data_IF_275324224033
#
_entry.id   IF_275324224033
#
_cell.length_a   1.000
_cell.length_b   1.000
_cell.length_c   1.000
_cell.angle_alpha   90.00
_cell.angle_beta   90.00
_cell.angle_gamma   90.00
#
_symmetry.space_group_name_H-M   'P 1'
#
loop_
_entity.id
_entity.type
_entity.pdbx_description
1 polymer ?
#
# COMPACT_ATOMS: atom_id res chain seq x y z
N UNK A 1 19.70 4.78 14.57
CA UNK A 1 20.40 5.40 13.96
C UNK A 1 20.63 5.87 12.97
N UNK A 2 20.55 4.92 11.94
CA UNK A 2 20.26 4.97 10.55
C UNK A 2 19.31 6.08 9.76
N UNK A 3 17.99 5.96 10.06
CA UNK A 3 17.02 6.90 10.06
C UNK A 3 17.01 8.00 10.56
N UNK A 4 17.62 8.97 11.99
CA UNK A 4 17.71 9.43 12.35
C UNK A 4 18.96 10.94 11.27
N UNK A 5 20.12 9.50 10.84
CA UNK A 5 21.13 10.07 10.07
C UNK A 5 20.90 10.96 8.65
N UNK A 6 19.89 9.61 8.43
CA UNK A 6 19.49 10.26 6.98
C UNK A 6 18.42 11.12 6.69
N UNK A 7 17.46 10.93 7.75
CA UNK A 7 16.67 12.97 8.21
C UNK A 7 17.54 13.95 8.26
N UNK A 8 18.41 13.83 9.17
CA UNK A 8 19.37 15.19 9.60
C UNK A 8 20.11 15.34 7.83
N UNK A 9 20.13 14.27 6.94
CA UNK A 9 21.29 14.61 5.87
C UNK A 9 20.35 15.08 4.48
N UNK A 10 19.19 14.45 4.53
CA UNK A 10 18.04 15.01 3.42
C UNK A 10 17.01 15.72 3.75
N UNK A 11 16.74 16.81 4.89
CA UNK A 11 16.16 17.38 5.40
C UNK A 11 14.70 17.54 5.34
N UNK A 12 14.07 16.29 5.54
CA UNK A 12 12.53 16.19 5.65
C UNK A 12 11.67 16.87 6.57
N UNK A 13 10.61 17.30 6.28
CA UNK A 13 9.84 18.02 7.42
C UNK A 13 9.50 17.47 7.97
N UNK A 14 8.87 15.86 7.72
CA UNK A 14 8.06 15.15 8.23
C UNK A 14 8.63 13.62 8.06
N UNK A 15 8.45 12.95 8.92
CA UNK A 15 8.67 11.45 8.89
C UNK A 15 7.68 10.78 9.05
N UNK A 16 6.63 9.80 8.23
CA UNK A 16 5.51 9.34 8.74
C UNK A 16 5.68 7.95 8.78
N UNK A 17 5.19 7.03 9.84
CA UNK A 17 5.51 5.99 10.08
C UNK A 17 3.94 4.83 9.99
N UNK A 18 4.57 4.14 8.84
CA UNK A 18 3.26 3.11 7.83
C UNK A 18 2.99 2.40 9.11
N UNK A 19 1.32 1.83 9.39
CA UNK A 19 0.58 1.00 10.29
C UNK A 19 1.12 -0.41 9.58
N UNK A 20 1.49 -1.48 10.23
CA UNK A 20 1.14 -1.66 11.79
C UNK A 20 2.52 -1.39 12.43
N UNK A 21 3.61 -1.98 11.58
CA UNK A 21 4.73 -2.18 12.38
C UNK A 21 5.70 -0.89 12.81
N UNK A 22 5.67 0.01 11.84
CA UNK A 22 5.85 1.62 12.15
C UNK A 22 5.65 1.87 13.78
N UNK A 23 4.36 1.71 14.16
CA UNK A 23 4.14 2.68 15.96
C UNK A 23 5.20 2.36 16.93
N UNK A 24 5.83 1.19 16.63
CA UNK A 24 6.87 0.79 17.69
C UNK A 24 8.26 1.84 17.23
N UNK A 25 8.36 1.72 16.01
CA UNK A 25 9.91 2.64 15.73
C UNK A 25 9.49 3.77 15.38
N UNK A 26 8.77 4.33 15.09
CA UNK A 26 8.08 5.65 15.45
C UNK A 26 8.71 6.32 16.96
N UNK A 27 7.94 5.42 18.31
CA UNK A 27 8.00 5.60 19.60
C UNK A 27 9.34 5.81 19.87
N UNK A 28 10.38 4.92 19.44
CA UNK A 28 11.84 4.70 19.18
C UNK A 28 12.39 5.86 18.81
N UNK A 29 12.14 6.03 17.85
CA UNK A 29 12.34 7.29 16.86
C UNK A 29 12.33 8.78 17.21
N UNK A 30 10.87 9.10 17.85
CA UNK A 30 10.68 10.17 18.68
C UNK A 30 11.54 10.29 20.52
N UNK A 31 11.86 9.20 20.67
CA UNK A 31 12.71 9.53 21.96
C UNK A 31 14.23 9.55 21.71
N UNK A 32 15.14 8.98 19.81
CA UNK A 32 15.91 9.49 19.71
C UNK A 32 16.02 10.58 19.70
N UNK A 33 14.84 11.51 18.61
CA UNK A 33 14.73 12.93 18.37
C UNK A 33 14.65 14.05 19.48
N UNK A 34 14.35 13.36 20.41
CA UNK A 34 14.67 14.11 21.79
C UNK A 34 15.60 14.89 22.08
N UNK A 35 17.15 13.46 21.91
CA UNK A 35 18.32 13.79 22.32
C UNK A 35 19.02 14.26 20.92
N UNK A 36 18.64 14.23 19.66
CA UNK A 36 19.18 14.61 18.53
C UNK A 36 18.86 15.82 18.04
N UNK A 37 17.47 16.42 18.56
CA UNK A 37 17.14 17.44 18.22
C UNK A 37 16.92 17.80 16.91
N UNK A 38 16.45 16.59 15.79
CA UNK A 38 16.23 16.95 14.33
C UNK A 38 15.29 17.91 14.15
N UNK A 39 15.49 18.95 13.44
CA UNK A 39 13.72 19.62 12.96
C UNK A 39 12.86 18.71 12.15
N UNK A 40 12.44 17.97 12.80
CA UNK A 40 11.40 17.43 11.90
C UNK A 40 10.42 16.50 12.72
N UNK A 41 9.05 16.65 11.93
CA UNK A 41 7.77 16.05 12.95
C UNK A 41 7.84 14.65 12.44
N UNK A 42 7.31 14.12 13.40
CA UNK A 42 6.63 12.66 13.45
C UNK A 42 5.38 12.62 12.98
N UNK A 43 4.71 11.81 12.14
CA UNK A 43 3.75 10.98 11.67
C UNK A 43 3.47 9.74 12.03
N UNK A 44 2.07 9.46 12.48
CA UNK A 44 1.90 7.90 12.60
C UNK A 44 0.48 7.45 11.15
N UNK A 45 0.42 6.70 9.98
CA UNK A 45 -0.02 6.62 8.88
C UNK A 45 -0.95 5.28 9.07
N UNK A 46 -2.09 5.44 9.52
CA UNK A 46 -2.95 4.26 9.22
C UNK A 46 -3.01 3.91 7.76
N UNK A 47 -2.35 3.57 7.21
CA UNK A 47 -2.79 2.72 5.85
C UNK A 47 -2.15 1.22 6.08
N UNK A 48 -3.12 0.50 6.07
CA UNK A 48 -1.96 -1.16 5.33
C UNK A 48 -2.74 -1.47 3.88
N UNK A 49 -1.66 -2.54 3.88
CA UNK A 49 -1.91 -3.16 2.45
C UNK A 49 -3.05 -3.18 1.67
N UNK A 50 -4.23 -4.13 2.76
CA UNK A 50 -4.94 -4.08 2.41
C UNK A 50 -6.15 -2.75 2.08
N UNK A 51 -5.70 -1.44 2.68
CA UNK A 51 -6.18 -0.54 2.40
C UNK A 51 -5.88 0.14 1.05
N UNK A 52 -4.77 0.11 0.77
CA UNK A 52 -4.31 0.33 -0.51
C UNK A 52 -4.62 0.08 -1.45
N UNK A 53 -4.99 -2.07 -1.67
CA UNK A 53 -4.94 -2.54 -2.42
C UNK A 53 -6.21 -1.79 -3.49
N UNK A 54 -7.11 -2.07 -3.15
CA UNK A 54 -8.65 -1.21 -3.70
C UNK A 54 -7.82 0.33 -4.22
N UNK A 55 -7.24 1.03 -3.77
CA UNK A 55 -6.82 2.22 -4.70
C UNK A 55 -5.80 2.09 -6.07
N UNK A 56 -5.30 0.89 -5.91
CA UNK A 56 -4.46 0.27 -7.60
C UNK A 56 -5.20 0.50 -9.03
N UNK A 57 -6.76 0.16 -8.08
CA UNK A 57 -7.33 0.34 -9.42
C UNK A 57 -8.68 1.40 -9.80
N UNK A 58 -7.98 2.41 -10.09
CA UNK A 58 -8.57 3.41 -10.58
C UNK A 58 -9.83 3.32 -11.39
N UNK A 59 -9.58 2.58 -12.67
CA UNK A 59 -10.44 2.00 -13.87
C UNK A 59 -10.32 0.31 -13.81
N UNK A 60 -11.93 0.15 -14.36
CA UNK A 60 -11.99 -1.69 -14.06
C UNK A 60 -10.98 -2.54 -15.03
N UNK A 61 -10.71 -1.56 -15.99
CA UNK A 61 -9.29 -2.23 -16.58
C UNK A 61 -8.14 -2.56 -15.59
N UNK A 62 -7.44 -1.82 -14.76
CA UNK A 62 -6.52 -2.37 -13.55
C UNK A 62 -6.56 -3.25 -13.29
N UNK A 63 -7.62 -3.79 -13.07
CA UNK A 63 -8.01 -5.04 -12.40
C UNK A 63 -7.12 -6.18 -12.85
N UNK A 64 -7.38 -5.93 -14.28
CA UNK A 64 -5.74 -6.92 -15.21
C UNK A 64 -4.03 -7.01 -13.71
N UNK A 65 -4.34 -5.81 -13.73
CA UNK A 65 -2.40 -5.76 -12.59
C UNK A 65 -2.33 -6.77 -11.28
N UNK A 66 -3.86 -7.11 -11.23
CA UNK A 66 -4.36 -7.85 -9.65
C UNK A 66 -3.27 -8.82 -9.27
N UNK A 67 -3.53 -9.83 -10.66
CA UNK A 67 -2.39 -11.02 -9.83
C UNK A 67 -0.59 -10.44 -10.10
N UNK A 68 -0.65 -9.49 -10.75
CA UNK A 68 1.27 -8.80 -10.56
C UNK A 68 0.98 -8.29 -9.10
N UNK A 69 0.30 -8.16 -8.52
CA UNK A 69 0.14 -6.90 -7.16
C UNK A 69 -0.11 -8.00 -5.83
N UNK A 70 -1.15 -9.18 -6.14
CA UNK A 70 -1.24 -10.27 -5.06
C UNK A 70 -0.88 -11.64 -5.73
N UNK A 71 -0.18 -12.50 -4.82
CA UNK A 71 -0.71 -14.08 -4.78
C UNK A 71 -1.90 -14.13 -4.86
N UNK A 72 -2.46 -14.35 -5.86
CA UNK A 72 -4.01 -15.02 -5.55
C UNK A 72 -3.94 -16.25 -5.25
N UNK A 73 -2.91 -16.95 -5.27
CA UNK A 73 -3.51 -18.68 -4.81
C UNK A 73 -3.47 -18.69 -3.39
N UNK A 74 -2.56 -17.54 -2.57
CA UNK A 74 -2.88 -17.59 -1.51
C UNK A 74 -4.60 -17.04 -1.09
N UNK A 75 -5.75 -16.55 -1.98
CA UNK A 75 -6.99 -16.64 -1.19
C UNK A 75 -7.81 -17.44 -2.07
N UNK A 76 -9.08 -16.82 -1.41
CA UNK A 76 -9.78 -17.54 -2.04
C UNK A 76 -10.88 -16.30 -3.09
N UNK A 77 -11.98 -16.83 -3.75
CA UNK A 77 -12.65 -16.02 -4.06
C UNK A 77 -13.28 -14.74 -3.19
N UNK A 78 -13.61 -15.43 -2.19
CA UNK A 78 -14.48 -14.78 -1.01
C UNK A 78 -13.57 -13.81 -0.30
N UNK A 79 -12.22 -14.48 0.09
CA UNK A 79 -11.77 -13.70 1.25
C UNK A 79 -10.57 -12.24 0.48
N UNK A 80 -11.00 -12.03 -1.39
CA UNK A 80 -9.91 -11.58 -2.19
C UNK A 80 -11.75 -10.42 -2.59
N UNK A 81 -12.60 -10.60 -2.70
CA UNK A 81 -13.61 -10.39 -2.70
C UNK A 81 -13.82 -9.22 -1.29
N UNK A 82 -13.41 -9.33 -0.46
CA UNK A 82 -13.66 -8.76 0.94
C UNK A 82 -12.40 -8.04 0.60
N UNK A 83 -10.96 -8.20 0.67
CA UNK A 83 -10.08 -6.90 0.29
C UNK A 83 -10.77 -6.06 -0.79
N UNK A 84 -11.00 -6.11 -1.93
CA UNK A 84 -12.05 -5.45 -2.85
C UNK A 84 -13.30 -4.68 -2.43
N UNK A 85 -13.71 -4.98 -1.69
CA UNK A 85 -15.08 -4.70 -0.82
C UNK A 85 -15.26 -2.93 -0.96
N UNK A 86 -14.51 -2.17 -0.44
CA UNK A 86 -14.63 -0.65 -1.00
C UNK A 86 -14.90 -0.27 -2.42
N UNK A 87 -14.49 -1.22 -3.25
CA UNK A 87 -14.92 -1.03 -4.79
C UNK A 87 -15.89 -2.08 -5.75
N UNK A 88 -16.55 -2.78 -4.60
CA UNK A 88 -17.49 -3.86 -5.05
C UNK A 88 -18.60 -3.18 -5.29
N UNK A 89 -19.30 -3.68 -6.23
CA UNK A 89 -20.86 -3.55 -6.25
C UNK A 89 -21.63 -4.45 -5.10
N UNK A 90 -22.50 -4.05 -5.05
CA UNK A 90 -23.86 -4.74 -4.00
C UNK A 90 -23.95 -6.51 -4.44
N UNK A 91 -23.84 -6.39 -6.13
CA UNK A 91 -24.18 -7.56 -6.58
C UNK A 91 -22.81 -8.63 -6.99
N UNK A 92 -21.52 -8.12 -6.85
CA UNK A 92 -20.49 -8.50 -7.17
C UNK A 92 -19.83 -10.10 -6.19
N UNK A 93 -20.74 -10.56 -5.17
CA UNK A 93 -20.66 -11.58 -4.22
C UNK A 93 -21.32 -12.77 -5.36
N UNK A 94 -22.53 -12.09 -5.76
CA UNK A 94 -23.39 -13.06 -6.91
C UNK A 94 -22.77 -13.04 -7.93
N UNK A 95 -22.27 -12.47 -8.27
CA UNK A 95 -21.69 -12.35 -9.63
C UNK A 95 -20.62 -13.19 -9.34
N UNK A 96 -19.66 -13.66 -8.58
CA UNK A 96 -18.73 -14.33 -8.82
C UNK A 96 -18.92 -16.01 -7.97
N UNK A 97 -20.22 -15.70 -6.94
CA UNK A 97 -20.64 -17.70 -6.98
C UNK A 97 -21.41 -17.63 -7.62
N UNK A 98 -21.56 -17.33 -8.79
CA UNK A 98 -22.35 -18.13 -10.15
C UNK A 98 -21.69 -18.68 -10.99
N UNK A 99 -20.11 -18.23 -10.70
CA UNK A 99 -18.92 -19.14 -11.87
C UNK A 99 -17.67 -19.77 -10.75
N UNK A 100 -17.53 -19.14 -9.78
CA UNK A 100 -17.20 -19.59 -8.84
C UNK A 100 -17.12 -20.45 -7.33
N UNK A 101 -16.30 -21.18 -7.38
CA UNK A 101 -16.23 -21.80 -5.40
C UNK A 101 -15.39 -20.82 -5.04
N UNK A 102 -16.24 -20.26 -4.35
CA UNK A 102 -16.20 -19.15 -3.55
C UNK A 102 -15.26 -19.26 -2.10
N UNK A 103 -14.92 -20.65 -1.57
CA UNK A 103 -14.40 -21.08 -0.79
C UNK A 103 -12.94 -21.86 -0.79
N UNK A 104 -12.73 -22.04 -2.19
CA UNK A 104 -11.78 -22.99 -2.16
C UNK A 104 -10.46 -21.89 -3.05
N UNK A 105 -9.46 -22.09 -2.46
CA UNK A 105 -8.09 -21.76 -2.66
C UNK A 105 -7.86 -21.33 -3.95
N UNK A 106 -7.82 -20.55 -5.26
CA UNK A 106 -7.62 -20.24 -6.51
C UNK A 106 -6.63 -20.81 -7.07
N UNK A 107 -6.77 -21.13 -8.40
CA UNK A 107 -6.00 -22.22 -9.51
C UNK A 107 -5.78 -20.97 -10.50
N UNK A 108 -4.81 -21.46 -11.30
CA UNK A 108 -4.84 -20.09 -12.50
C UNK A 108 -6.02 -20.01 -12.89
N UNK A 109 -6.64 -20.43 -13.49
CA UNK A 109 -7.84 -20.39 -14.26
C UNK A 109 -8.96 -19.20 -13.49
N UNK A 110 -9.04 -20.18 -12.16
CA UNK A 110 -10.06 -19.67 -11.33
C UNK A 110 -10.15 -17.92 -10.99
N UNK A 111 -8.09 -17.68 -10.62
CA UNK A 111 -7.92 -16.29 -10.50
C UNK A 111 -8.00 -15.18 -11.94
N UNK A 112 -7.83 -15.88 -13.19
CA UNK A 112 -8.44 -14.70 -14.46
C UNK A 112 -9.52 -14.91 -14.19
N UNK A 113 -10.69 -15.96 -14.36
CA UNK A 113 -12.31 -15.39 -14.20
C UNK A 113 -12.40 -14.59 -13.11
N UNK A 114 -11.98 -14.95 -11.72
CA UNK A 114 -12.20 -13.58 -10.74
C UNK A 114 -12.00 -12.74 -11.17
N UNK A 115 -10.78 -12.06 -11.92
CA UNK A 115 -10.55 -10.95 -12.34
C UNK A 115 -11.31 -10.38 -13.77
N UNK A 116 -11.91 -11.38 -14.60
CA UNK A 116 -12.85 -11.25 -15.67
C UNK A 116 -14.01 -10.75 -14.86
N UNK A 117 -14.73 -11.33 -14.24
CA UNK A 117 -16.06 -11.50 -13.90
C UNK A 117 -16.46 -10.01 -12.74
N UNK A 118 -14.96 -9.98 -11.97
CA UNK A 118 -14.99 -8.98 -10.97
C UNK A 118 -14.80 -7.74 -11.45
N UNK A 119 -14.32 -7.64 -12.77
CA UNK A 119 -13.79 -6.17 -13.64
C UNK A 119 -15.25 -6.04 -14.50
N UNK A 120 -16.31 -6.93 -14.97
CA UNK A 120 -16.76 -6.96 -15.56
C UNK A 120 -18.12 -6.55 -15.34
N UNK A 121 -18.45 -7.44 -13.77
CA UNK A 121 -20.05 -7.56 -13.12
C UNK A 121 -19.81 -6.98 -11.55
N UNK A 122 -18.64 -6.87 -11.12
CA UNK A 122 -18.82 -6.63 -9.73
C UNK A 122 -17.74 -5.42 -9.10
N UNK A 123 -16.54 -4.50 -10.36
CA UNK A 123 -16.39 -3.26 -9.96
C UNK A 123 -17.49 -2.17 -9.84
N UNK A 124 -17.19 -1.19 -9.12
CA UNK A 124 -17.64 -0.10 -9.14
C UNK A 124 -16.87 1.35 -8.81
N UNK A 125 -17.13 1.86 -10.20
CA UNK A 125 -16.87 3.09 -10.09
C UNK A 125 -17.21 4.54 -9.27
N UNK A 126 -17.86 4.41 -8.85
CA UNK A 126 -18.74 5.60 -7.78
C UNK A 126 -18.05 5.41 -6.51
N UNK A 127 -18.17 4.23 -6.18
CA UNK A 127 -17.71 3.28 -5.21
C UNK A 127 -15.71 4.06 -4.70
N UNK A 128 -15.30 3.62 -5.91
CA UNK A 128 -13.77 3.75 -5.99
C UNK A 128 -13.82 5.03 -6.00
N UNK A 129 -14.45 6.01 -6.70
CA UNK A 129 -13.81 7.75 -6.65
C UNK A 129 -14.33 8.41 -4.75
N UNK A 130 -15.34 7.62 -4.67
CA UNK A 130 -15.44 7.86 -2.83
C UNK A 130 -14.54 7.59 -1.58
N UNK A 131 -14.04 6.15 -2.65
CA UNK A 131 -12.80 5.18 -1.31
C UNK A 131 -11.92 6.42 -1.57
N UNK A 132 -11.52 6.37 -2.87
CA UNK A 132 -10.43 7.66 -3.18
C UNK A 132 -10.38 9.08 -2.62
N UNK A 133 -11.62 9.11 -2.89
CA UNK A 133 -11.85 10.82 -2.37
C UNK A 133 -11.40 10.51 -0.51
N UNK A 134 -12.21 9.98 0.20
CA UNK A 134 -11.63 9.73 1.38
C UNK A 134 -10.30 9.79 2.13
N UNK A 135 -9.28 8.79 1.01
CA UNK A 135 -8.40 8.04 1.42
C UNK A 135 -7.43 9.49 0.99
N UNK A 136 -7.54 10.26 0.19
CA UNK A 136 -7.24 11.71 -0.09
C UNK A 136 -6.97 12.69 1.04
N UNK A 137 -8.83 12.85 1.49
CA UNK A 137 -9.03 13.98 2.38
C UNK A 137 -8.19 13.54 3.63
N UNK A 138 -7.73 12.11 4.02
CA UNK A 138 -6.91 11.36 5.12
C UNK A 138 -5.39 11.84 5.23
N UNK A 139 -4.81 11.35 3.85
CA UNK A 139 -3.42 11.43 3.35
C UNK A 139 -2.66 12.94 3.57
N UNK A 140 -3.92 13.92 2.45
CA UNK A 140 -3.15 15.02 2.31
C UNK A 140 -2.60 15.69 3.45
N UNK A 141 -3.15 16.15 4.55
CA UNK A 141 -1.99 17.00 6.14
C UNK A 141 -1.16 16.14 6.17
N UNK A 142 -0.99 14.99 6.09
CA UNK A 142 0.20 14.09 6.55
C UNK A 142 1.21 14.18 5.30
N UNK A 143 1.48 14.72 4.48
CA UNK A 143 2.87 14.91 3.54
C UNK A 143 2.23 16.11 2.62
N UNK A 144 2.39 16.88 3.15
CA UNK A 144 3.07 18.45 2.88
C UNK A 144 4.23 18.70 3.16
N UNK A 145 4.81 18.81 1.68
CA UNK A 145 6.21 19.04 1.17
C UNK A 145 7.11 17.92 0.96
N UNK A 146 8.54 18.12 1.83
CA UNK A 146 9.23 17.09 1.61
C UNK A 146 8.97 15.84 2.65
N UNK A 147 8.71 14.66 2.28
CA UNK A 147 8.35 13.72 3.63
C UNK A 147 8.85 12.60 3.40
N UNK A 148 9.49 11.89 4.52
CA UNK A 148 9.91 10.35 4.29
C UNK A 148 8.92 9.64 4.44
N UNK A 149 8.70 8.28 4.49
CA UNK A 149 8.08 6.97 5.01
C UNK A 149 8.60 6.18 5.62
N UNK A 150 8.11 5.66 6.55
CA UNK A 150 9.36 4.42 7.49
C UNK A 150 8.40 3.20 7.36
N UNK A 151 8.65 2.35 6.93
CA UNK A 151 7.67 0.82 6.87
C UNK A 151 9.07 -0.45 6.97
N UNK A 152 8.22 -1.73 7.80
CA UNK A 152 9.12 -2.80 8.45
C UNK A 152 8.87 -3.25 6.43
N UNK A 153 7.72 -3.10 6.01
CA UNK A 153 7.34 -3.86 4.61
C UNK A 153 8.06 -3.33 3.40
N UNK A 154 8.16 -4.60 2.72
CA UNK A 154 9.22 -4.68 1.44
C UNK A 154 8.55 -4.07 0.02
N UNK A 155 7.48 -4.12 -0.28
CA UNK A 155 6.66 -3.94 -1.30
C UNK A 155 6.69 -2.63 -2.20
N UNK A 156 6.59 -1.14 -1.56
CA UNK A 156 6.19 -0.10 -1.70
C UNK A 156 4.90 0.11 -1.93
N UNK A 157 3.78 -0.62 -1.64
CA UNK A 157 2.68 -0.45 -2.22
C UNK A 157 2.20 0.49 -1.62
N UNK A 158 1.86 1.14 -0.12
CA UNK A 158 1.62 1.82 0.32
C UNK A 158 2.07 3.48 0.02
N UNK A 159 3.42 3.58 -0.10
CA UNK A 159 4.22 4.75 -0.69
C UNK A 159 3.52 5.27 -2.19
N UNK A 160 3.65 3.85 -3.37
CA UNK A 160 2.88 4.45 -4.12
C UNK A 160 1.56 4.60 -4.33
N UNK A 161 1.00 4.43 -3.33
CA UNK A 161 -0.63 4.83 -3.31
C UNK A 161 -0.31 6.71 -2.77
N UNK A 162 0.02 6.49 -1.76
CA UNK A 162 0.40 7.91 -1.20
C UNK A 162 0.93 9.05 -2.07
N UNK A 163 1.79 8.48 -2.70
CA UNK A 163 2.31 9.53 -4.03
C UNK A 163 1.56 9.58 -4.72
N UNK A 164 0.57 8.60 -5.29
CA UNK A 164 -0.12 9.34 -6.44
C UNK A 164 -1.30 9.86 -5.93
N UNK A 165 -1.66 9.13 -4.41
CA UNK A 165 -2.70 10.47 -4.26
C UNK A 165 -2.74 11.78 -3.77
N UNK A 166 -1.28 11.88 -3.01
CA UNK A 166 -1.28 13.90 -2.52
C UNK A 166 -0.11 14.11 -3.78
N UNK A 167 0.10 13.56 -4.47
CA UNK A 167 1.50 14.28 -5.31
C UNK A 167 2.92 14.81 -4.23
N UNK A 168 2.49 14.15 -3.07
CA UNK A 168 3.93 14.66 -2.61
C UNK A 168 4.91 14.02 -2.80
N UNK A 169 6.35 14.38 -2.63
CA UNK A 169 7.75 14.00 -2.61
C UNK A 169 8.27 13.09 -1.42
N UNK A 170 7.82 12.23 -1.96
CA UNK A 170 8.21 10.84 -0.47
C UNK A 170 9.00 10.32 -1.01
N UNK A 171 10.30 10.06 0.16
CA UNK A 171 11.38 8.94 -0.04
C UNK A 171 11.04 7.44 0.88
N UNK A 172 10.35 6.75 0.53
CA UNK A 172 10.41 5.29 1.63
C UNK A 172 11.82 4.90 2.17
N UNK A 173 11.58 5.04 3.48
CA UNK A 173 12.59 4.43 4.09
C UNK A 173 12.01 2.31 5.18
N UNK A 174 12.87 1.68 4.47
CA UNK A 174 12.28 0.42 4.62
C UNK A 174 13.41 -0.32 4.92
N UNK A 175 13.21 -1.66 5.43
CA UNK A 175 13.91 -2.34 6.28
C UNK A 175 14.94 -3.58 5.34
N UNK A 176 14.22 -3.75 4.52
CA UNK A 176 15.00 -4.79 3.10
C UNK A 176 14.17 -4.71 2.01
N UNK A 177 14.41 -4.57 1.24
CA UNK A 177 13.19 -5.81 -0.51
C UNK A 177 13.64 -7.37 -0.51
N UNK A 178 12.72 -7.90 -0.63
CA UNK A 178 12.79 -9.30 -0.78
C UNK A 178 12.32 -9.50 -2.69
N UNK A 179 12.46 -8.75 -3.41
CA UNK A 179 11.75 -8.70 -5.04
C UNK A 179 11.80 -7.76 -5.31
N UNK A 180 12.55 -7.66 -7.28
CA UNK A 180 12.70 -6.32 -8.25
C UNK A 180 11.64 -5.23 -7.69
N UNK A 181 10.44 -5.75 -7.51
CA UNK A 181 9.03 -4.97 -7.46
C UNK A 181 8.84 -3.53 -6.70
N UNK A 182 9.82 -3.43 -5.62
CA UNK A 182 10.19 -2.40 -5.41
C UNK A 182 10.75 -1.09 -6.55
N UNK A 183 11.69 -1.62 -7.15
CA UNK A 183 12.14 -0.45 -8.31
C UNK A 183 11.29 -0.68 -8.96
N UNK A 184 10.37 -1.10 -9.48
CA UNK A 184 9.29 -0.74 -10.66
C UNK A 184 8.22 0.51 -10.06
N UNK A 185 8.45 0.73 -9.09
CA UNK A 185 7.14 1.30 -8.47
C UNK A 185 7.51 2.53 -9.11
N UNK A 186 8.29 3.54 -9.14
CA UNK A 186 8.80 4.06 -9.14
C UNK A 186 8.62 5.38 -8.11
N UNK A 187 8.80 5.09 -6.77
CA UNK A 187 8.84 6.03 -5.49
C UNK A 187 10.17 5.11 -5.18
N UNK A 188 10.75 6.78 -4.91
CA UNK A 188 12.28 6.57 -4.49
C UNK A 188 12.57 5.66 -2.98
N UNK A 189 13.31 4.89 -2.84
CA UNK A 189 13.33 4.27 -1.47
C UNK A 189 15.20 4.09 -1.08
N UNK A 190 15.33 3.91 0.52
CA UNK A 190 16.33 3.42 1.01
C UNK A 190 16.08 1.99 1.74
N UNK A 191 17.10 1.12 1.71
CA UNK A 191 16.94 0.18 2.54
C UNK A 191 17.92 -0.18 3.47
N UNK A 192 17.87 -0.46 5.17
CA UNK A 192 18.25 -0.81 5.83
C UNK A 192 19.48 -1.93 5.41
N UNK A 193 19.25 -2.63 5.41
CA UNK A 193 19.77 -4.13 5.14
C UNK A 193 20.06 -4.66 3.35
N UNK A 194 20.08 -3.59 2.56
CA UNK A 194 19.83 -3.99 0.93
C UNK A 194 18.78 -4.82 0.99
N UNK A 195 18.90 -5.74 -0.28
CA UNK A 195 18.18 -6.74 -0.97
C UNK A 195 18.28 -7.58 0.61
N UNK A 196 17.93 -8.65 0.40
CA UNK A 196 17.39 -9.99 1.22
C UNK A 196 17.84 -11.09 0.75
N UNK A 197 18.72 -11.82 1.36
CA UNK A 197 19.56 -12.69 1.14
C UNK A 197 19.32 -13.93 0.55
N UNK A 198 17.80 -13.98 0.34
CA UNK A 198 16.70 -14.58 -0.76
C UNK A 198 16.48 -14.14 -2.01
N UNK A 199 16.92 -13.04 -2.45
CA UNK A 199 16.54 -12.69 -4.14
C UNK A 199 18.14 -12.57 -4.66
#
# INVERSE_FOLDING_TARGET
>A
MWLGREVRQNGYARVNFLARDGYFVKAAFERLNEVLRLPVETGYVRISRQAALPLQFPKAIDLLSLPLLLDMTAHTPDSLLTLLRPIATENARAALAAELPMNQRMDARTQWNFVRIFREKGYDAEKYQQYEKNAKAYLLPMFAGKCATFDVGYNLRSETVIQRLTGADVTAYITHIDSDLPMRRGVPFRTLYGTSPYV
#
